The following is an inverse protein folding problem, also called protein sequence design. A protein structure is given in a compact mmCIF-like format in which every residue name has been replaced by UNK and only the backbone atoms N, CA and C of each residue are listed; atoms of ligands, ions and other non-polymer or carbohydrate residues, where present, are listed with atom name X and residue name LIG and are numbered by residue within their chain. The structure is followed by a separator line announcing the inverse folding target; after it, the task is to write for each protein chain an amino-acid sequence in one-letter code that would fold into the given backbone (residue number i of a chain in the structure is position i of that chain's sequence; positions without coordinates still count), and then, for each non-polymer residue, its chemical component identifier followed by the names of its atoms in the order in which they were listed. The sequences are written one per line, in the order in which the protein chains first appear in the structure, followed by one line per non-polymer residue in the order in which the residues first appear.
data_IF_684436589709
#
_entry.id   IF_684436589709
#
_cell.length_a   1.000
_cell.length_b   1.000
_cell.length_c   1.000
_cell.angle_alpha   90.00
_cell.angle_beta   90.00
_cell.angle_gamma   90.00
#
_symmetry.space_group_name_H-M   'P 1'
#
loop_
_entity.id
_entity.type
_entity.pdbx_description
1 polymer ?
#
# COMPACT_ATOMS: atom_id res chain seq x y z
N UNK A 1 -29.42 5.62 -2.50
CA UNK A 1 -29.02 4.86 -3.42
C UNK A 1 -27.85 4.54 -3.33
N UNK A 2 -27.49 2.89 -3.35
CA UNK A 2 -25.85 2.49 -3.55
C UNK A 2 -25.39 2.89 -4.73
N UNK A 3 -24.15 3.33 -5.37
CA UNK A 3 -22.85 3.25 -5.90
C UNK A 3 -21.94 2.38 -5.54
N UNK A 4 -21.70 1.56 -6.99
CA UNK A 4 -20.59 0.69 -6.51
C UNK A 4 -19.63 1.41 -7.95
N UNK A 5 -18.09 0.74 -7.33
CA UNK A 5 -17.28 0.39 -8.64
C UNK A 5 -16.43 -0.41 -8.41
N UNK A 6 -15.92 -1.36 -8.92
CA UNK A 6 -15.50 -2.49 -8.87
C UNK A 6 -14.18 -2.83 -9.76
N UNK A 7 -12.96 -3.04 -8.90
CA UNK A 7 -11.68 -2.91 -9.49
C UNK A 7 -10.85 -4.27 -9.74
N UNK A 8 -11.27 -4.95 -10.28
CA UNK A 8 -10.57 -6.12 -10.78
C UNK A 8 -9.50 -6.20 -11.49
N UNK A 9 -8.39 -7.38 -10.93
CA UNK A 9 -7.02 -7.19 -11.47
C UNK A 9 -5.93 -5.88 -11.16
N UNK A 10 -6.32 -5.08 -10.97
CA UNK A 10 -5.13 -4.08 -10.46
C UNK A 10 -3.94 -4.32 -9.61
N UNK A 11 -3.69 -5.54 -9.09
CA UNK A 11 -2.65 -5.94 -8.40
C UNK A 11 -2.29 -5.11 -6.83
N UNK A 12 -1.33 -5.23 -6.80
CA UNK A 12 -0.62 -4.58 -5.20
C UNK A 12 -0.87 -2.59 -5.45
N UNK A 13 -1.13 -2.39 -6.03
CA UNK A 13 -0.66 -0.86 -5.75
C UNK A 13 -2.29 0.24 -5.23
N UNK A 14 -3.49 -1.33 -5.25
CA UNK A 14 -4.72 -1.01 -5.31
C UNK A 14 -5.03 -0.69 -4.20
N UNK A 15 -4.05 -1.15 -3.19
CA UNK A 15 -4.80 -0.33 -2.01
C UNK A 15 -4.85 1.33 -1.76
N UNK A 16 -3.26 1.86 -2.66
CA UNK A 16 -3.42 3.34 -3.19
C UNK A 16 -4.31 3.70 -3.95
N UNK A 17 -5.10 2.81 -4.86
CA UNK A 17 -6.09 3.38 -5.54
C UNK A 17 -7.48 3.60 -5.59
N UNK A 18 -7.67 2.46 -4.23
CA UNK A 18 -8.98 2.75 -3.56
C UNK A 18 -8.92 4.02 -2.79
N UNK A 19 -8.02 4.08 -1.71
CA UNK A 19 -7.89 5.43 -1.21
C UNK A 19 -8.17 6.99 -2.00
N UNK A 20 -7.59 6.74 -3.31
CA UNK A 20 -7.56 7.86 -4.09
C UNK A 20 -8.92 8.11 -4.83
N UNK A 21 -10.18 6.99 -5.08
CA UNK A 21 -10.78 6.87 -5.75
C UNK A 21 -11.86 7.15 -3.95
N UNK A 22 -11.58 6.67 -3.10
CA UNK A 22 -12.90 7.18 -2.17
C UNK A 22 -12.67 8.36 -1.51
N UNK A 23 -11.29 9.17 -1.78
CA UNK A 23 -10.81 10.71 -1.65
C UNK A 23 -12.38 11.19 -2.54
N UNK A 24 -11.99 11.04 -3.90
CA UNK A 24 -12.96 11.83 -4.68
C UNK A 24 -14.39 11.46 -4.58
N UNK A 25 -15.04 10.56 -4.31
CA UNK A 25 -16.16 9.85 -4.57
C UNK A 25 -16.54 10.59 -2.68
N UNK A 26 -15.77 10.46 -1.91
CA UNK A 26 -15.99 11.80 -0.53
C UNK A 26 -16.64 13.08 -0.56
N UNK A 27 -15.03 13.40 -1.12
CA UNK A 27 -15.27 14.90 -0.70
C UNK A 27 -16.15 15.56 -2.02
N UNK A 28 -16.57 14.86 -3.27
CA UNK A 28 -17.18 15.59 -4.39
C UNK A 28 -18.73 15.50 -4.38
N UNK A 29 -19.20 14.64 -3.14
CA UNK A 29 -20.35 13.88 -2.38
C UNK A 29 -20.81 14.25 -1.45
N UNK A 30 -21.61 15.28 -0.57
CA UNK A 30 -22.32 15.68 0.44
C UNK A 30 -22.90 14.50 0.91
N UNK A 31 -22.26 14.63 2.29
CA UNK A 31 -22.87 13.70 3.32
C UNK A 31 -21.60 11.86 3.22
N UNK A 32 -21.32 11.59 1.79
CA UNK A 32 -20.84 10.61 1.35
C UNK A 32 -20.22 9.78 2.10
N UNK A 33 -20.67 8.08 3.00
CA UNK A 33 -19.41 7.41 3.25
C UNK A 33 -19.19 5.97 2.30
N UNK A 34 -18.03 6.25 1.99
CA UNK A 34 -17.60 5.15 0.94
C UNK A 34 -16.96 3.67 1.76
N UNK A 35 -17.31 2.96 1.51
CA UNK A 35 -17.08 1.73 1.92
C UNK A 35 -16.10 1.21 1.00
N UNK A 36 -15.20 1.07 1.36
CA UNK A 36 -13.96 0.76 0.69
C UNK A 36 -13.06 -0.87 1.11
N UNK A 37 -13.08 -1.93 0.29
CA UNK A 37 -12.89 -3.60 0.67
C UNK A 37 -11.73 -3.83 -0.23
N UNK A 38 -10.69 -4.08 0.25
CA UNK A 38 -9.53 -4.90 -0.72
C UNK A 38 -9.76 -6.61 0.18
N UNK A 39 -9.71 -7.23 -0.81
CA UNK A 39 -9.78 -8.99 -0.89
C UNK A 39 -9.36 -9.69 -1.27
N UNK A 40 -8.07 -10.17 -0.45
CA UNK A 40 -7.10 -10.96 -1.60
C UNK A 40 -6.94 -12.52 -1.46
N UNK A 41 -6.98 -13.43 -2.56
CA UNK A 41 -6.91 -14.73 -2.02
C UNK A 41 -6.08 -15.50 -2.96
N UNK A 42 -4.93 -16.06 -2.26
CA UNK A 42 -3.94 -16.88 -3.48
C UNK A 42 -4.29 -18.19 -3.90
N UNK A 43 -5.59 -18.41 -3.87
CA UNK A 43 -6.44 -19.40 -4.71
C UNK A 43 -5.79 -19.74 -5.98
N UNK A 44 -5.46 -17.92 -6.60
CA UNK A 44 -5.72 -17.84 -8.09
C UNK A 44 -4.42 -17.91 -8.26
N UNK A 45 -3.69 -17.31 -7.80
CA UNK A 45 -2.33 -17.49 -7.66
C UNK A 45 -1.09 -18.89 -7.34
N UNK A 46 -1.77 -20.04 -6.77
CA UNK A 46 -0.94 -20.88 -5.84
C UNK A 46 -0.99 -21.95 -6.99
N UNK A 47 0.48 -22.46 -7.09
CA UNK A 47 0.66 -23.72 -8.23
C UNK A 47 2.15 -24.09 -7.42
N UNK A 48 2.07 -25.55 -7.84
CA UNK A 48 3.54 -25.95 -7.48
C UNK A 48 4.75 -25.41 -7.85
N UNK A 49 5.87 -26.19 -7.72
CA UNK A 49 7.38 -25.36 -7.99
C UNK A 49 7.70 -25.72 -9.35
N UNK A 50 9.04 -25.53 -9.99
CA UNK A 50 9.27 -25.25 -11.56
C UNK A 50 10.67 -24.71 -11.26
N UNK A 51 11.46 -25.15 -11.78
CA UNK A 51 13.27 -24.93 -12.17
C UNK A 51 13.03 -23.76 -13.24
N UNK A 52 11.98 -23.79 -14.18
CA UNK A 52 12.37 -22.67 -15.00
C UNK A 52 11.29 -21.77 -14.60
N UNK A 53 11.04 -21.32 -13.60
CA UNK A 53 9.79 -20.42 -13.21
C UNK A 53 10.59 -20.02 -11.38
N UNK A 54 11.70 -19.65 -11.22
CA UNK A 54 12.11 -19.32 -10.03
C UNK A 54 11.34 -18.35 -9.23
N UNK A 55 11.12 -16.88 -10.29
CA UNK A 55 10.18 -16.17 -10.12
C UNK A 55 9.07 -16.12 -9.35
N UNK A 56 8.29 -17.14 -10.20
CA UNK A 56 7.46 -17.67 -9.40
C UNK A 56 7.23 -18.39 -7.87
N UNK A 57 8.52 -18.89 -7.31
CA UNK A 57 8.85 -19.72 -6.25
C UNK A 57 8.89 -18.28 -5.32
N UNK A 58 9.21 -17.16 -5.68
CA UNK A 58 9.34 -15.94 -5.01
C UNK A 58 7.98 -15.50 -4.54
N UNK A 59 7.22 -15.34 -4.82
CA UNK A 59 5.72 -14.96 -5.13
C UNK A 59 4.83 -16.32 -3.93
N UNK A 60 5.31 -17.67 -4.66
CA UNK A 60 4.69 -18.82 -3.31
C UNK A 60 5.09 -18.28 -1.87
N UNK A 61 6.20 -17.54 -1.76
CA UNK A 61 6.74 -17.51 -0.68
C UNK A 61 6.48 -16.09 0.56
N UNK A 62 5.95 -15.37 -0.10
CA UNK A 62 5.34 -13.97 -0.53
C UNK A 62 3.81 -13.78 -0.03
N UNK A 63 3.51 -14.20 -0.69
CA UNK A 63 1.71 -13.71 -1.00
C UNK A 63 0.96 -14.45 0.42
N UNK A 64 0.29 -13.79 0.54
CA UNK A 64 -0.32 -14.69 1.54
C UNK A 64 -2.23 -14.03 1.55
N UNK A 65 -3.29 -14.33 2.25
CA UNK A 65 -4.47 -14.34 2.37
C UNK A 65 -4.58 -13.02 3.08
N UNK A 66 -5.97 -11.94 2.65
CA UNK A 66 -6.51 -11.53 3.44
C UNK A 66 -7.24 -10.07 3.21
N UNK A 67 -7.97 -9.63 3.76
CA UNK A 67 -9.23 -8.68 3.74
C UNK A 67 -9.39 -7.30 4.61
N UNK A 68 -8.98 -6.33 4.20
CA UNK A 68 -9.28 -4.95 5.21
C UNK A 68 -10.27 -4.49 4.53
N UNK A 69 -11.36 -3.99 5.04
CA UNK A 69 -12.06 -2.33 5.07
C UNK A 69 -12.00 -1.05 6.02
N UNK A 70 -12.49 -0.03 5.36
CA UNK A 70 -12.57 1.22 5.98
C UNK A 70 -13.44 1.96 5.45
N UNK A 71 -13.62 3.03 6.38
CA UNK A 71 -14.87 3.87 5.82
C UNK A 71 -14.08 5.16 5.41
N UNK A 72 -14.56 5.45 4.38
CA UNK A 72 -13.77 7.52 4.40
C UNK A 72 -15.27 7.76 3.47
N UNK A 73 -15.16 9.78 4.49
CA UNK A 73 -15.95 9.98 4.38
C UNK A 73 -15.57 11.45 4.50
N UNK A 74 -16.07 13.04 4.51
CA UNK A 74 -15.78 14.15 4.55
C UNK A 74 -16.59 14.37 4.97
N UNK A 75 -16.11 16.07 5.88
CA UNK A 75 -17.12 16.28 7.01
C UNK A 75 -17.73 15.11 8.09
N UNK A 76 -16.66 14.70 8.56
CA UNK A 76 -16.95 13.77 10.42
C UNK A 76 -18.19 14.65 11.39
N UNK A 77 -19.00 13.53 11.54
CA UNK A 77 -20.26 14.60 12.31
C UNK A 77 -19.21 14.27 14.22
N UNK A 78 -20.59 14.35 15.12
CA UNK A 78 -19.86 14.21 16.17
C UNK A 78 -19.84 13.13 16.99
N UNK A 79 -20.40 12.14 16.50
CA UNK A 79 -20.40 10.38 16.76
C UNK A 79 -19.06 9.75 15.66
N UNK A 80 -18.31 10.20 14.51
CA UNK A 80 -17.53 9.96 14.15
C UNK A 80 -15.89 10.01 14.87
N UNK A 81 -15.25 9.11 14.39
CA UNK A 81 -13.87 9.79 15.47
C UNK A 81 -12.85 9.78 14.18
N UNK A 82 -12.19 10.36 13.05
CA UNK A 82 -11.33 10.58 12.49
C UNK A 82 -10.74 10.32 12.70
N UNK A 83 -9.19 8.81 11.70
CA UNK A 83 -8.14 8.03 11.80
C UNK A 83 -7.15 8.44 11.20
N UNK A 84 -6.93 8.65 9.52
CA UNK A 84 -6.13 9.68 9.08
C UNK A 84 -7.56 10.96 8.02
N UNK A 85 -6.71 11.56 7.25
CA UNK A 85 -6.90 12.87 6.36
C UNK A 85 -6.29 11.87 5.03
N UNK A 86 -7.01 12.09 3.71
CA UNK A 86 -5.90 12.26 2.55
C UNK A 86 -5.85 13.41 2.16
N UNK A 87 -5.08 13.88 2.41
CA UNK A 87 -4.88 14.91 1.74
C UNK A 87 -4.50 15.16 0.52
N UNK A 88 -4.02 14.05 0.14
CA UNK A 88 -3.71 14.45 -1.90
C UNK A 88 -3.45 12.63 -2.17
N UNK A 89 -3.74 12.29 -4.00
CA UNK A 89 -3.39 11.10 -4.32
C UNK A 89 -2.81 11.51 -5.60
N UNK A 90 -1.57 10.54 -5.40
CA UNK A 90 -0.86 10.54 -6.72
C UNK A 90 -0.54 9.17 -7.44
N UNK A 91 0.07 8.98 -8.84
CA UNK A 91 0.06 7.49 -9.30
C UNK A 91 1.29 7.63 -10.72
N UNK A 92 1.59 7.35 -10.63
CA UNK A 92 2.98 7.67 -11.94
C UNK A 92 3.18 6.31 -12.38
N UNK A 93 3.80 6.00 -13.45
CA UNK A 93 4.20 4.94 -14.26
C UNK A 93 5.47 5.27 -14.03
N UNK A 94 6.77 3.96 -13.94
CA UNK A 94 7.78 4.27 -13.79
C UNK A 94 9.06 4.39 -15.27
N UNK A 95 9.72 5.25 -15.51
CA UNK A 95 10.25 5.17 -16.97
C UNK A 95 11.40 3.65 -16.69
N UNK A 96 11.45 3.16 -18.22
CA UNK A 96 11.74 1.87 -18.43
C UNK A 96 11.54 0.79 -17.38
N UNK A 97 10.21 0.41 -17.22
CA UNK A 97 9.69 -0.43 -16.23
C UNK A 97 8.48 -1.94 -17.06
N UNK A 98 8.66 -0.88 -17.90
CA UNK A 98 7.61 -2.22 -18.80
C UNK A 98 8.19 -3.87 -18.61
N UNK A 99 7.32 -4.37 -18.18
CA UNK A 99 7.40 -6.11 -18.28
C UNK A 99 8.01 -6.25 -16.67
N UNK A 100 8.64 -5.33 -15.59
CA UNK A 100 8.67 -5.40 -14.52
C UNK A 100 7.96 -6.63 -13.50
N UNK A 101 7.15 -6.18 -13.38
CA UNK A 101 5.96 -7.05 -13.11
C UNK A 101 4.34 -7.40 -13.62
N UNK A 102 4.64 -8.56 -14.23
CA UNK A 102 3.39 -8.84 -15.45
C UNK A 102 3.05 -9.90 -14.57
N UNK A 103 1.40 -9.58 -14.81
CA UNK A 103 0.23 -10.72 -14.50
C UNK A 103 -0.55 -11.49 -15.62
N UNK A 104 -0.74 -12.70 -15.85
CA UNK A 104 -1.50 -13.19 -16.53
C UNK A 104 -2.29 -14.09 -16.17
N UNK A 105 -3.48 -13.78 -16.48
CA UNK A 105 -4.35 -14.76 -16.23
C UNK A 105 -4.57 -15.40 -17.38
N UNK A 106 -4.71 -16.87 -16.93
CA UNK A 106 -4.59 -18.18 -17.90
C UNK A 106 -5.87 -19.41 -17.65
N UNK A 107 -5.91 -20.42 -18.11
CA UNK A 107 -6.44 -21.72 -18.26
C UNK A 107 -5.98 -22.13 -16.94
N UNK A 108 -4.83 -22.05 -17.05
CA UNK A 108 -4.07 -22.27 -15.59
C UNK A 108 -4.08 -21.33 -14.39
N UNK A 109 -4.87 -20.36 -13.90
CA UNK A 109 -4.90 -19.52 -12.87
C UNK A 109 -3.89 -17.77 -13.51
N UNK A 110 -3.34 -17.07 -12.62
CA UNK A 110 -2.91 -15.81 -12.81
C UNK A 110 -1.22 -16.15 -12.16
N UNK A 111 -0.38 -16.38 -13.64
CA UNK A 111 0.84 -16.67 -13.83
C UNK A 111 1.17 -15.21 -13.40
N UNK A 112 2.50 -15.09 -12.55
CA UNK A 112 2.91 -13.79 -12.47
C UNK A 112 4.37 -13.49 -13.30
N UNK A 113 5.20 -13.12 -13.51
CA UNK A 113 6.82 -12.75 -13.97
C UNK A 113 6.87 -11.51 -13.35
N UNK A 114 7.87 -11.67 -12.04
CA UNK A 114 8.96 -10.80 -11.52
C UNK A 114 10.19 -10.31 -12.16
N UNK A 115 10.80 -9.40 -12.42
CA UNK A 115 12.15 -8.97 -12.88
C UNK A 115 12.81 -8.74 -11.57
N UNK A 116 14.46 -9.47 -11.07
CA UNK A 116 14.61 -9.61 -10.77
C UNK A 116 15.16 -7.81 -9.89
N UNK A 117 14.81 -7.00 -10.69
CA UNK A 117 15.60 -5.53 -10.18
C UNK A 117 14.35 -4.72 -10.41
N UNK A 118 13.14 -5.25 -9.74
CA UNK A 118 11.79 -4.04 -9.66
C UNK A 118 12.19 -3.89 -8.40
N UNK A 119 12.84 -4.11 -6.97
CA UNK A 119 13.02 -3.23 -5.49
C UNK A 119 14.30 -1.85 -7.05
N UNK A 120 15.09 -2.27 -7.67
CA UNK A 120 15.89 -0.90 -8.13
C UNK A 120 15.38 0.01 -8.42
N UNK A 121 14.28 -0.77 -9.46
CA UNK A 121 13.73 0.29 -10.24
C UNK A 121 13.11 1.50 -9.43
N UNK A 122 12.26 0.80 -8.18
CA UNK A 122 11.35 1.72 -7.31
C UNK A 122 12.33 2.61 -6.41
N UNK A 123 13.45 2.27 -5.89
CA UNK A 123 14.44 2.99 -5.38
C UNK A 123 14.92 4.01 -6.00
N UNK A 124 15.04 4.09 -7.11
CA UNK A 124 15.37 4.79 -8.57
C UNK A 124 14.69 5.72 -8.79
N UNK A 125 13.60 6.07 -8.49
CA UNK A 125 12.34 6.62 -8.73
C UNK A 125 11.43 7.34 -7.55
N UNK A 126 11.95 6.60 -6.36
CA UNK A 126 10.49 7.14 -5.52
C UNK A 126 11.05 8.48 -4.80
N UNK A 127 12.15 8.89 -4.97
CA UNK A 127 12.50 10.72 -4.32
C UNK A 127 11.36 11.47 -5.36
N UNK A 128 11.39 11.13 -6.78
CA UNK A 128 10.80 12.17 -7.82
C UNK A 128 9.00 12.14 -6.98
N UNK A 129 8.86 11.09 -6.83
CA UNK A 129 7.34 10.77 -6.37
C UNK A 129 7.03 11.39 -4.79
N UNK A 130 7.98 11.52 -3.99
CA UNK A 130 8.14 12.13 -3.12
C UNK A 130 8.16 13.42 -2.91
N UNK A 131 9.00 14.09 -3.98
CA UNK A 131 9.58 15.62 -3.95
C UNK A 131 7.65 16.30 -4.34
N UNK A 132 7.21 15.47 -5.47
CA UNK A 132 5.50 15.90 -6.11
C UNK A 132 4.77 15.89 -5.01
N UNK A 133 5.25 15.17 -3.91
CA UNK A 133 3.85 14.54 -3.30
C UNK A 133 3.98 16.07 -2.05
N UNK A 134 5.47 16.00 -1.53
CA UNK A 134 6.05 17.10 -0.23
C UNK A 134 6.55 18.28 -0.59
N UNK A 135 6.48 18.57 -1.48
CA UNK A 135 6.87 19.96 -2.50
C UNK A 135 6.04 21.04 -2.14
N UNK A 136 5.07 20.96 -2.09
CA UNK A 136 3.69 22.13 -1.78
C UNK A 136 3.32 22.00 -0.67
N UNK A 137 3.97 21.06 -0.08
CA UNK A 137 3.87 21.27 1.94
C UNK A 137 5.07 21.70 2.53
N UNK A 138 6.51 21.59 1.47
CA UNK A 138 7.70 22.42 2.34
C UNK A 138 8.47 21.33 2.83
N UNK A 139 7.97 19.82 3.11
CA UNK A 139 8.47 18.81 3.60
C UNK A 139 9.77 18.10 2.91
N UNK A 140 11.11 18.06 3.52
CA UNK A 140 12.23 18.21 2.52
C UNK A 140 12.86 16.53 3.34
N UNK A 141 12.38 16.28 4.95
CA UNK A 141 12.73 14.93 5.71
C UNK A 141 12.09 14.45 5.54
N UNK A 142 12.10 13.33 5.00
CA UNK A 142 10.95 12.13 5.17
C UNK A 142 11.08 11.62 6.41
N UNK A 143 12.12 11.99 7.37
CA UNK A 143 11.53 11.08 8.87
C UNK A 143 10.80 12.11 9.45
N UNK A 144 10.05 13.23 9.24
CA UNK A 144 9.85 14.08 9.84
C UNK A 144 8.08 13.72 9.78
N UNK A 145 7.52 12.77 8.69
CA UNK A 145 6.22 12.13 8.09
C UNK A 145 6.28 10.19 9.11
N UNK A 146 5.08 10.15 8.78
CA UNK A 146 4.62 8.44 9.30
C UNK A 146 4.78 7.71 7.51
N UNK A 147 5.56 6.59 7.94
CA UNK A 147 5.35 5.76 6.38
C UNK A 147 4.60 4.77 6.75
N UNK A 148 3.68 4.40 5.45
CA UNK A 148 3.02 3.20 4.96
C UNK A 148 3.43 2.45 4.12
N UNK A 149 4.18 2.01 3.30
CA UNK A 149 4.94 1.19 2.27
C UNK A 149 4.30 0.19 2.04
N UNK A 150 3.84 -0.56 0.94
CA UNK A 150 3.32 -1.58 0.46
C UNK A 150 4.88 -2.50 0.88
N UNK A 151 4.77 -4.00 1.65
CA UNK A 151 5.39 -4.79 1.87
C UNK A 151 5.71 -6.19 0.49
N UNK A 152 5.77 -4.90 -0.55
CA UNK A 152 5.83 -6.39 -1.71
C UNK A 152 6.92 -7.35 -1.38
N UNK A 153 7.96 -6.99 -0.86
CA UNK A 153 8.94 -7.81 -0.33
C UNK A 153 9.96 -7.16 0.55
N UNK A 154 10.96 -7.39 1.22
CA UNK A 154 11.47 -7.17 2.07
C UNK A 154 12.76 -6.34 1.43
N UNK A 155 13.08 -6.74 -0.16
CA UNK A 155 14.20 -6.13 -0.52
C UNK A 155 13.88 -4.46 -0.74
N UNK A 156 12.88 -4.35 -1.44
CA UNK A 156 12.13 -3.12 -1.74
C UNK A 156 12.24 -2.08 -0.43
N UNK A 157 11.63 -2.71 0.72
CA UNK A 157 11.55 -1.78 2.04
C UNK A 157 12.95 -1.27 2.39
N UNK A 158 13.76 -2.17 1.82
CA UNK A 158 15.47 -1.82 2.53
C UNK A 158 16.07 -0.89 1.51
N UNK A 159 15.75 -1.20 0.12
CA UNK A 159 16.14 -0.34 -1.31
C UNK A 159 15.84 1.08 -1.02
N UNK A 160 14.27 1.35 -0.54
CA UNK A 160 13.72 2.30 0.30
C UNK A 160 13.99 3.39 0.92
N UNK A 161 14.27 2.58 2.38
CA UNK A 161 14.79 2.91 3.51
C UNK A 161 16.28 3.62 3.04
N UNK A 162 16.89 3.01 2.52
CA UNK A 162 18.63 3.41 2.20
C UNK A 162 18.66 4.55 1.38
N UNK A 163 17.62 4.41 0.32
CA UNK A 163 17.77 5.62 -0.82
C UNK A 163 17.11 6.45 -0.32
N UNK A 164 16.34 7.01 0.86
CA UNK A 164 15.69 8.09 0.97
C UNK A 164 15.94 8.12 2.64
N UNK A 165 17.09 7.88 2.93
CA UNK A 165 17.86 8.14 4.11
C UNK A 165 16.70 7.99 5.44
N UNK A 166 15.88 6.66 4.83
CA UNK A 166 14.95 6.96 6.46
C UNK A 166 15.66 6.14 8.05
N UNK A 167 15.50 6.63 9.20
CA UNK A 167 15.49 5.91 10.16
C UNK A 167 14.64 4.39 10.11
N UNK A 168 14.80 3.13 10.43
CA UNK A 168 14.31 1.99 10.68
C UNK A 168 12.96 1.96 11.29
N UNK A 169 13.06 2.88 11.89
CA UNK A 169 11.46 3.06 13.09
C UNK A 169 10.51 3.48 12.53
N UNK A 170 10.97 4.46 10.97
CA UNK A 170 9.77 4.89 10.25
C UNK A 170 9.57 3.16 9.27
N UNK A 171 9.88 2.43 8.90
CA UNK A 171 9.24 1.23 8.51
C UNK A 171 8.63 0.37 9.06
N UNK A 172 8.63 0.15 10.64
CA UNK A 172 8.12 -0.83 11.61
C UNK A 172 7.21 -1.33 11.61
N UNK A 173 6.29 -0.24 11.50
CA UNK A 173 4.37 -0.79 10.70
C UNK A 173 4.56 -1.87 9.67
N UNK A 174 5.00 -1.35 8.84
CA UNK A 174 4.98 -1.89 7.30
C UNK A 174 5.70 -3.52 7.69
N UNK A 175 7.15 -3.21 8.52
CA UNK A 175 7.66 -4.60 8.27
C UNK A 175 6.86 -5.65 9.57
N UNK A 176 6.31 -5.33 10.34
CA UNK A 176 5.79 -6.21 11.04
C UNK A 176 4.15 -6.76 10.22
N UNK A 177 3.27 -6.24 9.76
CA UNK A 177 2.55 -6.55 9.23
C UNK A 177 2.68 -7.31 7.66
N UNK A 178 4.06 -7.70 7.47
CA UNK A 178 4.72 -8.61 6.51
C UNK A 178 5.47 -9.58 6.56
N UNK A 179 5.79 -9.24 8.00
CA UNK A 179 6.29 -10.64 9.18
C UNK A 179 4.94 -11.25 9.35
N UNK A 180 3.50 -10.61 9.66
CA UNK A 180 2.74 -11.92 10.46
C UNK A 180 1.78 -11.99 9.66
N UNK A 181 1.81 -11.66 8.36
CA UNK A 181 0.60 -11.66 7.19
C UNK A 181 1.36 -11.77 5.73
N UNK A 182 2.38 -11.90 5.58
CA UNK A 182 2.94 -12.02 4.49
C UNK A 182 2.63 -10.27 3.51
N UNK A 183 2.77 -11.24 2.11
CA UNK A 183 2.40 -10.06 0.76
C UNK A 183 0.52 -10.46 0.78
N UNK A 184 -0.16 -9.62 1.59
CA UNK A 184 -1.67 -9.47 0.86
C UNK A 184 -2.02 -8.70 0.18
N UNK A 185 -1.31 -8.31 -0.96
CA UNK A 185 -1.81 -7.60 -2.14
C UNK A 185 -2.22 -6.38 -1.84
N UNK A 186 -3.51 -5.94 -2.11
CA UNK A 186 -3.99 -4.88 -2.24
C UNK A 186 -4.66 -4.35 -0.20
N UNK A 187 -4.47 -5.17 0.01
CA UNK A 187 -5.15 -5.02 2.10
C UNK A 187 -4.18 -4.63 2.14
N UNK A 188 -2.32 -4.88 2.13
CA UNK A 188 -1.53 -4.64 3.02
C UNK A 188 -1.56 -3.05 3.59
N UNK A 189 -1.72 -2.08 2.71
CA UNK A 189 -1.04 -1.00 3.05
C UNK A 189 -2.34 -0.49 4.01
N UNK A 190 -3.73 -1.13 4.15
CA UNK A 190 -4.78 -1.14 5.14
C UNK A 190 -4.51 -1.51 6.01
N UNK A 191 -3.56 -2.84 5.95
CA UNK A 191 -3.50 -3.55 7.64
C UNK A 191 -2.15 -2.82 7.75
N UNK A 192 -1.35 -1.85 7.34
CA UNK A 192 -0.53 -1.03 7.86
C UNK A 192 -1.03 0.15 8.81
N UNK A 193 -2.01 0.50 7.92
CA UNK A 193 -2.82 1.83 8.80
C UNK A 193 -3.56 1.12 10.05
N UNK A 194 -4.32 0.07 9.92
CA UNK A 194 -4.47 -0.70 11.42
C UNK A 194 -3.82 -1.02 12.35
N UNK A 195 -2.51 -1.03 11.98
CA UNK A 195 -1.27 -1.57 12.85
C UNK A 195 -0.49 -0.21 13.70
N UNK A 196 -0.35 0.23 12.89
CA UNK A 196 -0.23 2.17 13.20
C UNK A 196 -0.90 2.86 13.79
N UNK A 197 -2.51 2.74 13.69
CA UNK A 197 -3.42 3.90 14.70
C UNK A 197 -3.03 2.07 15.83
N UNK A 198 -3.33 1.66 15.49
CA UNK A 198 -3.68 0.55 17.38
C UNK A 198 -1.85 0.89 18.08
N UNK A 199 -0.86 0.43 17.45
CA UNK A 199 0.08 0.74 17.94
C UNK A 199 0.43 1.97 18.89
N UNK A 200 -0.01 2.94 17.80
CA UNK A 200 0.30 4.35 18.50
C UNK A 200 -0.73 4.74 19.39
N UNK A 201 -1.54 4.22 19.90
CA UNK A 201 -3.01 4.22 20.59
C UNK A 201 -2.32 3.39 22.22
N UNK A 202 -1.91 1.78 21.77
CA UNK A 202 -1.11 1.76 23.03
C UNK A 202 -0.19 2.01 23.16
N UNK A 203 0.96 3.19 22.82
CA UNK A 203 2.06 3.90 23.20
C UNK A 203 1.34 5.28 23.66
N UNK A 204 0.45 5.65 23.65
CA UNK A 204 -0.04 6.97 24.28
C UNK A 204 0.46 7.72 23.27
N UNK A 205 0.21 7.66 21.92
CA UNK A 205 0.60 8.70 21.76
C UNK A 205 -0.23 9.79 20.73
N UNK A 206 0.50 11.29 20.76
CA UNK A 206 -0.74 12.35 20.75
C UNK A 206 -1.51 12.12 18.95
N UNK A 207 -1.17 11.10 17.73
CA UNK A 207 -1.55 10.91 17.21
C UNK A 207 -1.57 9.58 16.32
N UNK A 208 -2.37 9.15 15.40
CA UNK A 208 -2.32 7.96 15.19
C UNK A 208 -1.45 7.22 14.08
N UNK A 209 -0.57 8.83 13.43
CA UNK A 209 0.86 8.57 12.55
C UNK A 209 1.69 8.33 13.56
N UNK A 210 1.59 7.27 14.45
CA UNK A 210 3.01 7.50 15.40
C UNK A 210 3.41 8.49 16.26
N UNK A 211 2.50 9.45 17.02
CA UNK A 211 2.73 10.98 17.07
C UNK A 211 3.38 11.80 15.97
N UNK A 212 3.28 11.75 15.00
CA UNK A 212 3.31 12.92 13.83
C UNK A 212 2.55 13.61 13.23
N UNK A 213 2.76 14.65 13.09
CA UNK A 213 1.66 15.14 12.47
C UNK A 213 1.30 15.16 11.42
N UNK A 214 2.36 14.66 10.35
CA UNK A 214 2.48 14.09 8.57
C UNK A 214 2.51 12.86 8.80
#
# INVERSE_FOLDING_TARGET
SVNRFMTYQQGCFAGGTVLRMAKDLAENNRSARVLVVCSEITAVTFRGPSDTHLDSMVGQALFGDGAAALIVGSDPDTLERPIFQIVSAGQTILPDSEGAIDGHLREVGLTFHLLKDAPGLVSKNIEKSLKEAFGPLGIEDYNEVFWIAHPGGPAILDQVEVKVGLKPERMRATREVLKNYGNMSSACVLFIMDEMRRKSKEEGLGTTGEGMEW
#
